data_IF_150099221942
#
_entry.id   IF_150099221942
#
_cell.length_a   1.000
_cell.length_b   1.000
_cell.length_c   1.000
_cell.angle_alpha   90.00
_cell.angle_beta   90.00
_cell.angle_gamma   90.00
#
_symmetry.space_group_name_H-M   'P 1'
#
loop_
_entity.id
_entity.type
_entity.pdbx_description
1 polymer ?
#
# COMPACT_ATOMS: atom_id res chain seq x y z
N UNK A 1 13.00 -3.32 -6.40
CA UNK A 1 11.36 -4.38 -6.37
C UNK A 1 11.68 -5.95 -6.59
N UNK A 2 10.97 -6.52 -5.61
CA UNK A 2 11.24 -7.68 -5.13
C UNK A 2 10.11 -8.16 -6.08
N UNK A 3 10.23 -9.13 -7.60
CA UNK A 3 9.45 -9.49 -8.50
C UNK A 3 8.29 -10.71 -7.69
N UNK A 4 9.18 -11.62 -6.84
CA UNK A 4 8.61 -12.99 -5.99
C UNK A 4 7.70 -12.26 -5.15
N UNK A 5 7.71 -11.06 -4.40
CA UNK A 5 6.82 -10.54 -4.03
C UNK A 5 5.64 -10.03 -4.47
N UNK A 6 5.72 -9.36 -5.64
CA UNK A 6 4.46 -9.04 -6.97
C UNK A 6 3.96 -10.30 -7.16
N UNK A 7 4.46 -11.19 -7.77
CA UNK A 7 3.74 -12.22 -8.03
C UNK A 7 2.99 -13.22 -7.20
N UNK A 8 3.24 -13.19 -5.98
CA UNK A 8 2.88 -13.17 -4.77
C UNK A 8 1.28 -12.72 -4.35
N UNK A 9 1.36 -11.47 -4.27
CA UNK A 9 0.02 -10.22 -4.28
C UNK A 9 -0.43 -10.79 -5.55
N UNK A 10 -0.22 -10.63 -7.07
CA UNK A 10 -1.41 -11.12 -7.67
C UNK A 10 -1.99 -12.53 -7.91
N UNK A 11 -0.73 -13.29 -7.40
CA UNK A 11 -2.47 -15.00 -7.26
C UNK A 11 -3.11 -15.08 -5.84
N UNK A 12 -2.48 -13.48 -4.83
CA UNK A 12 -3.84 -13.86 -3.99
C UNK A 12 -5.04 -12.78 -4.19
N UNK A 13 -4.57 -11.53 -5.37
CA UNK A 13 -5.66 -11.25 -5.42
C UNK A 13 -6.39 -11.57 -6.73
N UNK A 14 -5.73 -12.55 -7.54
CA UNK A 14 -6.81 -13.21 -8.84
C UNK A 14 -6.59 -11.78 -9.83
N UNK A 15 -6.24 -10.99 -9.64
CA UNK A 15 -5.89 -10.10 -10.86
C UNK A 15 -4.19 -9.08 -11.04
N UNK A 16 -4.29 -9.09 -12.37
CA UNK A 16 -3.05 -8.35 -12.94
C UNK A 16 -3.29 -7.70 -13.94
N UNK A 17 -3.64 -6.08 -13.93
CA UNK A 17 -3.05 -5.32 -14.89
C UNK A 17 -1.66 -4.56 -15.64
N UNK A 18 -1.43 -4.73 -16.71
CA UNK A 18 -0.37 -3.85 -17.37
C UNK A 18 -0.61 -2.60 -17.79
N UNK A 19 -0.03 -1.76 -17.13
CA UNK A 19 -0.27 -0.49 -17.25
C UNK A 19 0.72 0.21 -18.29
N UNK A 20 0.41 1.03 -19.73
CA UNK A 20 0.86 1.77 -20.09
C UNK A 20 1.09 3.16 -19.76
N UNK A 21 2.06 4.13 -19.39
CA UNK A 21 1.77 5.87 -18.94
C UNK A 21 1.75 6.53 -20.61
N UNK A 22 1.54 7.62 -20.36
CA UNK A 22 1.63 8.40 -21.38
C UNK A 22 2.83 8.93 -21.45
N UNK A 23 3.45 9.24 -20.13
CA UNK A 23 5.11 9.25 -20.23
C UNK A 23 5.89 8.06 -20.55
N UNK A 24 5.43 6.82 -20.72
CA UNK A 24 6.25 6.00 -21.42
C UNK A 24 6.64 4.79 -19.77
N UNK A 25 6.57 5.51 -18.84
CA UNK A 25 6.76 4.51 -17.49
C UNK A 25 5.43 3.37 -17.60
N UNK A 26 6.09 2.21 -16.64
CA UNK A 26 5.04 0.76 -17.04
C UNK A 26 4.89 0.73 -15.59
N UNK A 27 3.22 -0.03 -15.47
CA UNK A 27 3.01 -0.68 -13.82
C UNK A 27 2.46 -2.00 -13.97
N UNK A 28 2.23 -2.09 -12.82
CA UNK A 28 1.61 -3.74 -12.47
C UNK A 28 0.37 -3.14 -11.39
N UNK A 29 -0.50 -3.48 -11.69
CA UNK A 29 -1.79 -3.16 -11.00
C UNK A 29 -2.55 -4.48 -10.30
N UNK A 30 -2.59 -4.61 -9.17
CA UNK A 30 -3.17 -5.63 -8.41
C UNK A 30 -4.14 -5.80 -7.80
N UNK A 31 -5.28 -4.84 -8.14
CA UNK A 31 -6.64 -4.33 -7.41
C UNK A 31 -6.34 -3.41 -5.97
N UNK A 32 -5.69 -3.96 -5.48
CA UNK A 32 -5.03 -2.76 -4.45
C UNK A 32 -3.92 -2.20 -4.25
N UNK A 33 -2.94 -2.21 -5.22
CA UNK A 33 -1.78 -1.12 -5.26
C UNK A 33 -1.08 -1.36 -7.01
N UNK A 34 -0.74 -0.10 -7.19
CA UNK A 34 0.19 -0.24 -8.80
C UNK A 34 1.57 -0.29 -8.34
N UNK A 35 2.38 -0.85 -9.12
CA UNK A 35 3.82 -1.35 -8.66
C UNK A 35 4.62 -0.92 -10.19
N UNK A 36 5.68 0.19 -10.08
CA UNK A 36 6.39 0.64 -10.96
C UNK A 36 7.27 -0.78 -11.61
N UNK A 37 7.38 -0.71 -12.99
CA UNK A 37 8.61 -1.96 -13.92
C UNK A 37 9.40 -0.92 -14.46
N UNK A 38 9.94 -0.07 -14.67
CA UNK A 38 10.77 0.59 -14.83
C UNK A 38 12.03 0.06 -15.02
N UNK A 39 13.00 -0.42 -15.52
CA UNK A 39 13.95 -1.44 -15.78
C UNK A 39 13.84 -2.85 -15.70
N UNK A 40 12.55 -3.24 -15.69
CA UNK A 40 12.15 -4.61 -16.16
C UNK A 40 11.74 -4.95 -17.46
N UNK A 41 12.05 -5.95 -18.33
CA UNK A 41 11.70 -6.73 -19.80
C UNK A 41 9.90 -6.13 -19.84
N UNK A 42 9.71 -5.47 -20.74
CA UNK A 42 8.23 -5.46 -21.29
C UNK A 42 7.85 -6.81 -21.78
N UNK A 43 6.70 -7.51 -21.10
CA UNK A 43 5.59 -8.33 -21.46
C UNK A 43 4.71 -8.21 -22.90
N UNK A 44 4.70 -8.59 -23.59
CA UNK A 44 3.64 -8.59 -24.88
C UNK A 44 2.24 -9.50 -24.81
N UNK A 45 2.50 -10.01 -23.85
CA UNK A 45 1.22 -11.15 -23.34
C UNK A 45 1.48 -11.34 -21.64
N UNK A 46 -0.15 -11.99 -21.79
CA UNK A 46 -0.09 -12.50 -20.01
C UNK A 46 0.75 -13.73 -19.55
N UNK A 47 1.34 -14.55 -21.07
CA UNK A 47 2.04 -15.70 -20.49
C UNK A 47 3.57 -15.28 -20.42
N UNK A 48 4.40 -14.28 -21.05
CA UNK A 48 5.27 -13.83 -21.03
C UNK A 48 5.56 -12.54 -19.67
N UNK A 49 4.45 -12.10 -19.45
CA UNK A 49 4.23 -11.13 -17.78
C UNK A 49 4.41 -12.35 -16.73
N UNK A 50 3.46 -13.37 -17.09
CA UNK A 50 3.23 -15.04 -15.82
C UNK A 50 4.91 -15.14 -15.62
N UNK A 51 6.06 -15.53 -17.26
CA UNK A 51 6.93 -16.34 -17.09
C UNK A 51 8.05 -14.84 -16.08
N UNK A 52 7.90 -13.91 -16.47
CA UNK A 52 8.64 -12.48 -15.89
C UNK A 52 8.90 -12.87 -14.52
N UNK A 53 7.20 -12.89 -13.89
CA UNK A 53 7.15 -12.80 -12.57
C UNK A 53 7.30 -14.06 -11.83
N UNK A 54 7.39 -15.08 -12.64
CA UNK A 54 7.79 -17.03 -12.43
C UNK A 54 6.78 -17.68 -11.49
N UNK A 55 5.15 -17.00 -12.30
CA UNK A 55 3.98 -17.45 -12.10
C UNK A 55 3.40 -18.86 -12.56
N UNK A 56 3.71 -20.17 -11.92
CA UNK A 56 3.25 -21.22 -12.79
C UNK A 56 2.08 -21.08 -13.67
N UNK A 57 2.07 -21.93 -15.18
CA UNK A 57 1.12 -21.55 -15.48
C UNK A 57 -0.48 -22.49 -15.03
N UNK A 58 -0.20 -23.05 -14.46
CA UNK A 58 -1.66 -23.43 -13.78
C UNK A 58 -2.23 -22.52 -12.69
N UNK A 59 -1.41 -21.22 -12.28
CA UNK A 59 -2.13 -20.46 -11.54
C UNK A 59 -2.23 -19.17 -12.57
N UNK A 60 -1.80 -19.06 -13.66
CA UNK A 60 -1.86 -18.32 -14.44
C UNK A 60 -3.66 -18.19 -14.89
N UNK A 61 -4.15 -18.98 -14.88
CA UNK A 61 -5.67 -19.56 -15.29
C UNK A 61 -6.51 -18.56 -14.58
N UNK A 62 -6.20 -18.70 -13.42
CA UNK A 62 -7.02 -18.08 -12.50
C UNK A 62 -6.61 -16.58 -12.26
N UNK A 63 -5.86 -16.00 -13.02
CA UNK A 63 -5.56 -14.45 -13.24
C UNK A 63 -6.35 -14.21 -14.00
N UNK A 64 -7.02 -13.07 -13.73
CA UNK A 64 -7.71 -11.98 -14.86
C UNK A 64 -6.62 -10.97 -15.16
N UNK A 65 -6.26 -11.05 -16.58
CA UNK A 65 -5.47 -10.32 -17.00
C UNK A 65 -5.82 -9.13 -17.71
N UNK A 66 -5.18 -7.98 -17.80
CA UNK A 66 -5.83 -6.50 -18.67
C UNK A 66 -4.24 -6.07 -19.03
N UNK A 67 -4.61 -5.42 -20.37
CA UNK A 67 -3.62 -4.74 -20.43
C UNK A 67 -4.33 -2.85 -20.97
N UNK A 68 -3.70 -2.06 -19.86
CA UNK A 68 -4.64 -0.86 -20.37
C UNK A 68 -3.58 0.55 -20.33
N UNK A 69 -4.38 1.36 -21.02
CA UNK A 69 -3.42 2.83 -21.04
C UNK A 69 -4.28 3.96 -20.22
N UNK A 70 -2.44 4.63 -19.73
CA UNK A 70 -3.20 5.68 -19.20
C UNK A 70 -2.81 6.93 -19.52
N UNK A 71 -4.07 7.23 -20.37
CA UNK A 71 -3.78 8.48 -21.48
C UNK A 71 -3.45 9.74 -21.17
N UNK A 72 -3.51 10.05 -19.69
CA UNK A 72 -2.32 11.63 -19.10
C UNK A 72 -1.97 11.12 -17.90
N UNK A 73 -0.98 9.85 -17.67
CA UNK A 73 -0.91 9.37 -16.49
C UNK A 73 -1.40 8.62 -15.57
N UNK A 74 -3.00 9.74 -15.72
CA UNK A 74 -3.91 8.96 -14.68
C UNK A 74 -4.18 7.46 -14.69
N UNK A 75 -4.60 7.22 -13.55
CA UNK A 75 -5.02 5.93 -13.43
C UNK A 75 -6.05 5.74 -12.45
N UNK A 76 -6.90 5.40 -12.62
CA UNK A 76 -8.22 5.45 -11.66
C UNK A 76 -8.30 6.89 -10.91
N UNK A 77 -7.81 8.04 -11.31
CA UNK A 77 -8.06 9.42 -10.77
C UNK A 77 -6.62 9.28 -9.63
N UNK A 78 -5.53 8.89 -9.84
CA UNK A 78 -4.87 9.06 -9.44
C UNK A 78 -3.39 9.08 -10.52
N UNK A 79 -2.36 10.26 -10.24
CA UNK A 79 -1.19 10.46 -11.07
C UNK A 79 -0.59 8.79 -11.10
N UNK A 80 0.06 8.90 -11.95
CA UNK A 80 1.08 7.85 -12.29
C UNK A 80 2.91 8.17 -12.59
N UNK A 81 2.62 9.56 -12.37
CA UNK A 81 4.32 10.50 -12.57
C UNK A 81 3.94 10.63 -11.20
N UNK A 82 5.36 11.63 -11.13
CA UNK A 82 5.90 11.73 -9.75
C UNK A 82 4.62 13.36 -9.66
N UNK A 83 4.26 13.37 -8.18
CA UNK A 83 3.27 14.44 -8.02
C UNK A 83 3.46 14.72 -7.10
N UNK A 84 4.47 15.89 -6.06
CA UNK A 84 5.01 15.98 -5.39
C UNK A 84 4.00 17.35 -4.84
N UNK A 85 3.47 18.03 -5.39
CA UNK A 85 2.10 19.08 -4.97
C UNK A 85 0.92 18.37 -4.50
N UNK A 86 0.58 17.65 -4.68
CA UNK A 86 -0.52 16.15 -3.71
C UNK A 86 -0.04 15.50 -3.16
N UNK A 87 1.12 15.72 -2.86
CA UNK A 87 2.17 14.46 -1.96
C UNK A 87 2.00 15.11 0.06
N UNK A 88 1.29 14.62 0.66
CA UNK A 88 1.98 14.85 2.20
C UNK A 88 2.62 13.89 2.71
N UNK A 89 3.96 14.60 3.80
CA UNK A 89 4.88 13.44 4.31
C UNK A 89 4.00 12.23 5.53
N UNK A 90 3.81 11.03 5.92
CA UNK A 90 2.85 10.83 6.79
C UNK A 90 3.94 10.15 7.58
N UNK A 91 3.38 9.89 9.04
CA UNK A 91 4.43 9.28 10.09
C UNK A 91 3.82 8.20 10.39
N UNK A 92 4.95 7.05 10.46
CA UNK A 92 5.07 5.94 10.74
C UNK A 92 4.59 5.66 12.27
N UNK A 93 3.27 5.10 12.78
CA UNK A 93 3.25 4.97 14.14
C UNK A 93 3.91 3.53 14.42
N UNK A 94 4.48 3.47 15.96
CA UNK A 94 5.09 2.82 16.35
C UNK A 94 4.02 1.41 16.53
N UNK A 95 2.70 1.44 16.50
CA UNK A 95 2.31 0.38 16.32
C UNK A 95 1.76 -0.21 15.24
N UNK A 96 1.96 -1.92 15.50
CA UNK A 96 1.59 -2.62 14.11
C UNK A 96 0.01 -3.17 15.00
N UNK A 97 -0.63 -3.69 14.13
CA UNK A 97 -2.25 -4.63 14.02
C UNK A 97 -1.95 -5.54 13.25
N UNK A 98 -2.07 -6.56 13.67
CA UNK A 98 -2.81 -7.67 13.18
C UNK A 98 -4.06 -8.72 13.31
N UNK A 99 -5.03 -8.37 12.60
CA UNK A 99 -6.78 -8.86 12.11
C UNK A 99 -7.05 -10.51 11.53
N UNK A 100 -7.23 -10.96 11.58
CA UNK A 100 -7.46 -12.28 11.30
C UNK A 100 -5.77 -12.54 10.28
N UNK A 101 -4.73 -12.50 11.07
CA UNK A 101 -4.08 -12.82 10.05
C UNK A 101 -3.03 -12.27 9.27
N UNK A 102 -3.61 -11.19 9.09
CA UNK A 102 -3.15 -9.79 8.40
C UNK A 102 -2.78 -9.03 8.91
N UNK A 103 -1.14 -8.57 8.37
CA UNK A 103 -0.45 -7.07 9.22
C UNK A 103 -1.06 -5.94 8.87
N UNK A 104 -0.91 -4.92 9.20
CA UNK A 104 -1.19 -3.56 9.54
C UNK A 104 0.01 -2.81 9.90
N UNK A 105 0.40 -1.56 9.08
CA UNK A 105 0.85 -0.61 9.49
C UNK A 105 0.21 0.78 9.80
N UNK A 106 0.19 1.18 10.46
CA UNK A 106 -0.96 2.55 10.78
C UNK A 106 0.14 3.78 10.67
N UNK A 107 -0.18 4.72 9.96
CA UNK A 107 0.46 5.72 9.16
C UNK A 107 -0.58 7.67 9.56
N UNK A 108 -0.34 8.41 10.35
CA UNK A 108 -0.55 9.52 10.37
C UNK A 108 -0.53 10.37 9.49
N UNK A 109 -1.48 11.23 8.91
CA UNK A 109 -1.83 11.85 8.31
C UNK A 109 -1.47 13.34 8.47
N UNK A 110 -0.93 13.99 7.97
CA UNK A 110 -1.00 15.68 8.60
C UNK A 110 -2.13 16.15 9.04
N UNK A 111 -2.98 15.95 8.40
CA UNK A 111 -4.69 16.61 9.38
C UNK A 111 -4.98 15.48 10.59
N UNK A 112 -4.36 14.72 11.38
CA UNK A 112 -4.29 14.01 12.15
C UNK A 112 -4.58 12.91 12.47
N UNK A 113 -5.61 12.62 11.42
CA UNK A 113 -5.96 11.25 11.05
C UNK A 113 -5.25 9.80 11.06
N UNK A 114 -5.48 8.73 11.05
CA UNK A 114 -4.39 7.96 10.91
C UNK A 114 -5.55 6.94 10.18
N UNK A 115 -4.43 6.64 9.00
CA UNK A 115 -5.17 5.21 7.36
C UNK A 115 -3.85 4.15 7.97
N UNK A 116 -4.63 3.23 7.53
CA UNK A 116 -3.48 2.10 7.06
C UNK A 116 -3.02 1.27 5.67
N UNK A 117 -1.89 0.60 5.72
CA UNK A 117 -1.39 -0.05 4.70
C UNK A 117 -1.60 -1.91 4.93
N UNK A 118 -1.81 -2.32 3.95
CA UNK A 118 -1.73 -4.48 4.49
C UNK A 118 0.00 -4.06 4.33
N UNK A 119 0.46 -4.57 5.35
CA UNK A 119 2.03 -4.75 5.35
C UNK A 119 2.33 -5.73 3.56
N UNK A 120 1.71 -6.49 3.83
CA UNK A 120 2.06 -7.67 2.20
C UNK A 120 2.55 -6.56 1.03
N UNK A 121 1.60 -5.38 0.87
CA UNK A 121 1.57 -4.76 -0.40
C UNK A 121 2.77 -3.70 -0.27
N UNK A 122 3.39 -3.59 0.68
CA UNK A 122 4.78 -3.07 0.78
C UNK A 122 6.04 -4.44 0.14
N UNK A 123 5.80 -5.45 0.12
CA UNK A 123 6.53 -6.26 -0.06
C UNK A 123 7.37 -6.09 -1.18
N UNK A 124 6.50 -5.83 -2.47
CA UNK A 124 7.70 -5.90 -4.28
C UNK A 124 8.41 -4.87 -3.89
N UNK A 125 8.41 -3.37 -3.15
CA UNK A 125 9.01 -2.16 -2.68
C UNK A 125 10.09 -1.72 -1.80
N UNK A 126 9.91 -2.85 -0.60
CA UNK A 126 10.63 -2.95 0.41
C UNK A 126 11.83 -2.89 0.56
N UNK A 127 12.43 -3.03 -0.21
CA UNK A 127 14.12 -2.62 -0.68
C UNK A 127 14.06 -1.38 -1.12
N UNK A 128 13.06 -0.40 -1.20
CA UNK A 128 12.93 0.89 -1.99
C UNK A 128 13.16 1.91 -0.59
N UNK A 129 12.25 1.15 0.66
CA UNK A 129 12.22 2.04 1.84
C UNK A 129 13.23 2.04 2.49
N UNK A 130 14.72 1.52 1.84
CA UNK A 130 15.62 1.40 3.06
C UNK A 130 16.49 2.36 2.69
N UNK A 131 15.93 3.09 1.09
CA UNK A 131 17.27 4.13 0.79
C UNK A 131 16.58 5.71 1.10
N UNK A 132 18.43 6.46 1.45
CA UNK A 132 18.22 7.46 2.14
C UNK A 132 17.20 8.85 2.17
N UNK A 133 16.74 8.84 1.26
CA UNK A 133 15.41 9.49 1.15
C UNK A 133 13.81 9.02 0.55
N UNK A 134 13.80 7.63 0.46
CA UNK A 134 12.70 6.46 0.86
C UNK A 134 11.59 7.34 1.69
N UNK A 135 10.34 7.83 0.97
CA UNK A 135 9.17 8.07 1.76
C UNK A 135 7.96 7.50 1.29
N UNK A 136 6.79 7.22 2.30
CA UNK A 136 5.57 6.95 2.08
C UNK A 136 4.79 8.33 2.46
N UNK A 137 4.26 8.72 1.57
CA UNK A 137 3.30 9.95 1.15
C UNK A 137 1.70 9.75 1.26
N UNK A 138 1.00 10.49 1.79
CA UNK A 138 -0.27 10.68 1.19
C UNK A 138 -0.65 10.97 0.23
N UNK A 139 -0.92 10.63 -0.77
CA UNK A 139 -0.94 11.41 -2.28
C UNK A 139 -2.74 11.30 -2.59
N UNK A 140 -2.63 13.11 -1.73
CA UNK A 140 -4.66 13.28 -2.25
C UNK A 140 -4.93 13.05 -3.80
N UNK A 141 -5.66 12.46 -3.77
CA UNK A 141 -6.39 12.65 -5.37
C UNK A 141 -7.62 11.57 -5.74
N UNK A 142 -8.20 11.81 -6.41
CA UNK A 142 -9.77 11.28 -6.71
C UNK A 142 -9.28 9.65 -7.27
N UNK A 143 -8.88 8.76 -6.32
CA UNK A 143 -8.72 7.48 -6.42
C UNK A 143 -10.29 6.92 -6.30
N UNK A 144 -10.75 6.51 -6.99
CA UNK A 144 -12.38 6.37 -7.48
C UNK A 144 -13.26 7.12 -6.49
N UNK A 145 -13.66 7.97 -6.23
CA UNK A 145 -14.46 8.99 -6.24
C UNK A 145 -14.03 9.60 -4.45
N UNK A 146 -12.47 9.90 -4.53
CA UNK A 146 -11.96 10.72 -3.91
C UNK A 146 -11.20 10.21 -2.28
N UNK A 147 -10.77 8.41 -2.45
CA UNK A 147 -10.25 8.11 -1.87
C UNK A 147 -8.52 8.14 -1.78
N UNK A 148 -7.85 9.15 -0.95
CA UNK A 148 -6.24 9.35 -1.22
C UNK A 148 -5.86 7.46 -0.88
N UNK A 149 -4.80 7.77 -1.90
CA UNK A 149 -3.81 7.24 -2.03
C UNK A 149 -2.33 7.13 -1.45
N UNK A 150 -1.55 6.16 -0.96
CA UNK A 150 -0.27 6.10 -0.55
C UNK A 150 0.67 5.78 -1.66
N UNK A 151 1.40 6.73 -1.91
CA UNK A 151 2.63 6.64 -2.77
C UNK A 151 3.95 6.40 -1.56
N UNK A 152 4.60 5.35 -2.76
CA UNK A 152 5.94 4.79 -1.91
C UNK A 152 6.73 5.39 -3.25
N UNK A 153 7.82 6.29 -2.28
CA UNK A 153 9.16 6.58 -3.31
C UNK A 153 10.09 6.57 -2.71
N UNK A 154 11.07 6.59 -3.64
CA UNK A 154 12.68 6.30 -3.28
C UNK A 154 13.13 7.16 -3.01
N UNK A 155 12.91 8.39 -3.05
CA UNK A 155 13.26 9.52 -3.40
C UNK A 155 12.58 10.68 -4.14
N UNK A 156 12.97 10.95 -5.12
CA UNK A 156 12.96 11.25 -6.27
C UNK A 156 11.47 10.90 -7.56
N UNK A 157 11.46 9.07 -7.08
CA UNK A 157 10.46 8.81 -7.88
C UNK A 157 9.45 7.86 -7.44
N UNK A 158 8.41 7.71 -7.80
CA UNK A 158 7.15 7.12 -8.08
C UNK A 158 7.91 5.72 -8.00
N UNK A 159 7.27 4.31 -6.96
CA UNK A 159 7.60 2.99 -6.97
C UNK A 159 6.35 2.00 -6.76
N UNK A 160 5.69 3.09 -6.35
CA UNK A 160 4.17 2.09 -5.95
C UNK A 160 2.85 3.41 -5.83
N UNK A 161 1.97 3.19 -6.01
CA UNK A 161 0.34 3.35 -5.16
C UNK A 161 0.09 2.01 -4.79
N UNK A 162 -0.81 2.59 -3.51
CA UNK A 162 -1.00 1.80 -2.69
C UNK A 162 -2.47 1.91 -2.09
N UNK A 163 -3.15 1.19 -2.01
CA UNK A 163 -4.69 1.55 -1.38
C UNK A 163 -4.59 1.33 0.02
N UNK A 164 -5.40 2.77 0.80
CA UNK A 164 -5.56 2.27 2.12
C UNK A 164 -6.75 1.25 2.33
N UNK A 165 -5.83 0.41 4.01
CA UNK A 165 -6.58 -0.55 4.17
C UNK A 165 -7.86 -0.21 5.27
N UNK A 166 -9.13 -0.50 5.01
CA UNK A 166 -10.34 -0.27 5.45
C UNK A 166 -10.64 -1.48 7.04
N UNK A 167 -10.27 -1.39 8.24
CA UNK A 167 -10.69 -2.31 9.04
C UNK A 167 -11.91 -2.38 9.06
N UNK A 168 -12.73 -3.51 9.72
CA UNK A 168 -13.70 -3.53 9.71
C UNK A 168 -14.27 -3.06 11.02
N UNK A 169 -15.97 -3.26 11.22
CA UNK A 169 -16.63 -2.54 12.39
C UNK A 169 -15.78 -3.31 13.64
N UNK A 170 -16.45 -4.38 13.52
CA UNK A 170 -15.61 -5.61 14.56
C UNK A 170 -14.09 -5.20 15.34
N UNK A 171 -13.66 -4.86 14.41
CA UNK A 171 -11.74 -4.35 14.75
C UNK A 171 -12.15 -3.19 15.16
N UNK A 172 -12.80 -2.23 14.96
CA UNK A 172 -12.75 -0.89 15.62
C UNK A 172 -13.49 -0.49 17.02
N UNK A 173 -14.95 -1.92 17.22
CA UNK A 173 -15.48 -1.79 18.41
C UNK A 173 -14.27 -2.55 19.25
N UNK A 174 -13.39 -3.97 18.95
CA UNK A 174 -12.52 -4.77 19.59
C UNK A 174 -11.28 -4.03 20.19
N UNK A 175 -10.41 -2.60 19.03
CA UNK A 175 -9.91 -1.72 19.12
C UNK A 175 -10.10 -0.31 20.56
N UNK A 176 -11.74 -0.03 20.22
CA UNK A 176 -11.79 0.77 21.68
C UNK A 176 -12.20 0.34 22.47
N UNK A 177 -12.87 -0.95 22.88
CA UNK A 177 -12.68 -1.62 24.13
C UNK A 177 -11.27 -2.02 25.03
N UNK A 178 -10.32 -2.37 24.20
CA UNK A 178 -9.05 -2.69 24.34
C UNK A 178 -8.44 -0.95 24.92
N UNK A 179 -8.44 -0.31 24.43
CA UNK A 179 -8.55 1.33 24.49
C UNK A 179 -8.84 1.94 25.64
N UNK A 180 -9.83 1.42 25.96
CA UNK A 180 -11.19 2.13 27.43
C UNK A 180 -9.69 1.31 28.37
N UNK A 181 -10.04 -0.07 28.51
CA UNK A 181 -9.69 -0.80 29.86
C UNK A 181 -8.22 -0.69 29.72
N UNK A 182 -6.88 -0.07 28.85
CA UNK A 182 -5.92 0.18 28.90
C UNK A 182 -5.69 1.78 29.85
N UNK A 183 -6.91 2.36 29.26
CA UNK A 183 -6.79 4.09 30.04
C UNK A 183 -7.14 3.69 31.71
N UNK A 184 -8.09 2.92 31.87
CA UNK A 184 -8.64 2.48 32.90
C UNK A 184 -7.65 2.02 34.15
N UNK A 185 -6.97 0.78 33.72
CA UNK A 185 -5.50 0.53 33.96
C UNK A 185 -4.83 1.38 34.89
N UNK A 186 -4.17 2.61 33.79
CA UNK A 186 -3.31 3.56 33.75
C UNK A 186 -3.58 4.60 35.02
N UNK A 187 -5.23 4.41 35.40
CA UNK A 187 -5.78 5.27 35.96
C UNK A 187 -5.40 5.06 37.70
N UNK A 188 -5.72 3.72 37.73
CA UNK A 188 -5.74 2.70 39.05
C UNK A 188 -3.95 2.74 39.53
N UNK A 189 -3.28 2.29 38.61
CA UNK A 189 -1.88 3.00 38.69
C UNK A 189 -1.51 4.18 39.44
N UNK A 190 -2.12 4.97 38.38
CA UNK A 190 -1.56 7.05 39.51
C UNK A 190 -2.28 7.29 40.61
N UNK A 191 -3.34 6.55 40.82
CA UNK A 191 -4.10 6.55 42.25
C UNK A 191 -2.99 5.67 43.65
N UNK A 192 -2.69 4.81 43.26
CA UNK A 192 -1.95 3.98 44.13
C UNK A 192 -0.70 4.44 44.43
N UNK A 193 -0.02 4.84 43.30
CA UNK A 193 1.50 5.69 43.48
C UNK A 193 1.21 7.15 44.21
N UNK A 194 0.10 7.65 44.23
CA UNK A 194 -0.18 8.54 45.38
C UNK A 194 -0.86 8.36 46.66
N UNK A 195 -1.06 7.51 46.70
CA UNK A 195 -1.41 6.68 48.19
C UNK A 195 -0.41 6.14 48.60
N UNK A 196 0.96 6.00 48.11
CA UNK A 196 2.08 5.44 49.15
C UNK A 196 3.32 6.22 48.95
N UNK A 197 2.98 7.70 48.82
CA UNK A 197 3.78 9.08 48.81
C UNK A 197 2.93 10.00 50.00
#
# INVERSE_FOLDING_TARGET
MKLSALASIIKNCGRCSQITAANGHRFISTSHAVYNMDGYPKAQNKNELAAMLSIPSKKVEDIYFEEERAENNIYYGASLADDPDNEEPVDKLNTRIVVNGEEYIALRHPSGTIGFIRTALLGPVESELTKEYAAICVRWGNWRNGTPVYAVKDGMYLRALILPAKLGGATTDDLSEILANMLECQQSEKKEEKADD
#
